data_IF_034277251461
#
_entry.id   IF_034277251461
#
_cell.length_a   1.000
_cell.length_b   1.000
_cell.length_c   1.000
_cell.angle_alpha   90.00
_cell.angle_beta   90.00
_cell.angle_gamma   90.00
#
_symmetry.space_group_name_H-M   'P 1'
#
loop_
_entity.id
_entity.type
_entity.pdbx_description
1 polymer ?
#
# COMPACT_ATOMS: atom_id res chain seq x y z
N UNK A 1 13.18 -7.99 10.54
CA UNK A 1 12.07 -8.34 10.31
C UNK A 1 11.03 -7.99 9.06
N UNK A 2 10.55 -8.44 8.06
CA UNK A 2 9.95 -7.88 7.00
C UNK A 2 9.17 -7.08 7.30
N UNK A 3 8.21 -7.29 7.82
CA UNK A 3 6.69 -7.04 8.07
C UNK A 3 6.50 -5.50 8.73
N UNK A 4 7.57 -5.48 10.18
CA UNK A 4 7.75 -4.17 10.58
C UNK A 4 8.28 -3.50 9.60
N UNK A 5 9.26 -3.64 8.56
CA UNK A 5 9.72 -2.47 8.05
C UNK A 5 8.55 -1.64 6.85
N UNK A 6 8.09 -2.71 6.14
CA UNK A 6 6.27 -2.74 6.23
C UNK A 6 5.85 -1.71 6.38
N UNK A 7 5.42 -1.94 8.14
CA UNK A 7 4.68 -1.19 8.99
C UNK A 7 5.19 -0.02 9.10
N UNK A 8 6.61 0.90 8.84
CA UNK A 8 7.45 2.23 8.64
C UNK A 8 7.29 2.49 7.60
N UNK A 9 7.63 1.56 6.52
CA UNK A 9 7.27 2.31 5.14
C UNK A 9 5.91 3.20 4.94
N UNK A 10 4.52 2.64 5.58
CA UNK A 10 3.26 2.95 5.57
C UNK A 10 3.85 4.86 5.83
N UNK A 11 4.52 4.64 7.23
CA UNK A 11 4.17 6.19 7.72
C UNK A 11 5.09 6.87 7.19
N UNK A 12 5.78 6.97 6.10
CA UNK A 12 6.79 7.86 5.06
C UNK A 12 5.81 8.76 4.36
N UNK A 13 6.87 9.61 3.74
CA UNK A 13 5.85 10.61 2.39
C UNK A 13 5.62 9.53 1.53
N UNK A 14 4.50 9.75 0.71
CA UNK A 14 4.35 9.26 -0.55
C UNK A 14 5.49 9.48 -1.72
N UNK A 15 6.40 8.76 -2.44
CA UNK A 15 7.45 8.79 -2.99
C UNK A 15 6.74 8.66 -5.15
N UNK A 16 6.05 9.60 -5.24
CA UNK A 16 5.41 9.58 -6.63
C UNK A 16 6.32 10.21 -7.74
N UNK A 17 6.81 9.08 -8.26
CA UNK A 17 7.77 8.90 -9.92
C UNK A 17 7.31 10.41 -11.03
N UNK A 18 7.72 10.95 -11.57
CA UNK A 18 7.00 11.98 -12.44
C UNK A 18 7.23 11.17 -13.76
N UNK A 19 7.32 10.17 -13.74
CA UNK A 19 7.07 8.62 -15.51
C UNK A 19 5.58 8.55 -15.55
N UNK A 20 5.23 8.68 -16.66
CA UNK A 20 3.96 7.95 -16.99
C UNK A 20 3.15 7.21 -16.42
N UNK A 21 1.88 7.11 -16.29
CA UNK A 21 1.34 6.29 -15.21
C UNK A 21 1.50 4.76 -15.77
N UNK A 22 1.15 4.69 -17.07
CA UNK A 22 1.48 2.99 -17.41
C UNK A 22 2.93 2.43 -17.43
N UNK A 23 3.61 3.32 -17.25
CA UNK A 23 4.70 2.36 -16.67
C UNK A 23 5.22 2.65 -14.98
N UNK A 24 4.30 3.57 -14.05
CA UNK A 24 4.19 2.94 -13.02
C UNK A 24 3.30 2.15 -12.50
N UNK A 25 2.13 1.73 -13.19
CA UNK A 25 1.35 1.00 -13.06
C UNK A 25 2.31 -0.21 -12.77
N UNK A 26 2.77 -0.61 -14.08
CA UNK A 26 3.43 -1.74 -14.00
C UNK A 26 4.87 -2.12 -13.03
N UNK A 27 5.62 -1.20 -12.51
CA UNK A 27 5.90 -1.42 -11.42
C UNK A 27 5.35 -1.53 -10.46
N UNK A 28 3.85 -1.04 -10.26
CA UNK A 28 3.46 -1.75 -8.85
C UNK A 28 2.87 -3.10 -8.76
N UNK A 29 2.63 -3.08 -10.24
CA UNK A 29 1.89 -5.08 -10.36
C UNK A 29 2.88 -5.18 -10.29
N UNK A 30 4.18 -5.30 -10.27
CA UNK A 30 5.32 -6.04 -10.30
C UNK A 30 5.63 -6.30 -8.86
N UNK A 31 5.49 -5.17 -7.85
CA UNK A 31 6.04 -5.17 -6.33
C UNK A 31 4.58 -5.64 -6.06
N UNK A 32 3.27 -5.81 -6.17
CA UNK A 32 2.85 -6.29 -5.44
C UNK A 32 2.56 -7.82 -5.84
N UNK A 33 2.92 -8.13 -7.06
CA UNK A 33 3.38 -9.97 -7.19
C UNK A 33 4.64 -10.49 -6.94
N UNK A 34 5.50 -9.57 -6.55
CA UNK A 34 6.67 -10.03 -5.90
C UNK A 34 6.65 -11.03 -4.48
N UNK A 35 5.57 -10.50 -3.72
CA UNK A 35 5.20 -11.06 -2.39
C UNK A 35 5.79 -10.28 -0.94
N UNK A 36 6.60 -9.54 -1.73
CA UNK A 36 7.17 -8.71 -0.13
C UNK A 36 6.70 -7.49 0.07
N UNK A 37 6.10 -7.55 1.43
CA UNK A 37 5.77 -6.47 2.25
C UNK A 37 6.25 -5.62 2.31
N UNK A 38 7.24 -4.80 1.98
CA UNK A 38 7.79 -3.74 2.19
C UNK A 38 7.69 -2.85 0.77
N UNK A 39 7.96 -3.85 -0.17
CA UNK A 39 7.22 -3.57 -2.03
C UNK A 39 5.94 -3.14 -1.91
N UNK A 40 4.96 -4.20 -1.60
CA UNK A 40 3.52 -4.02 -1.51
C UNK A 40 2.76 -2.48 -0.54
N UNK A 41 4.23 -2.32 0.46
CA UNK A 41 3.78 -0.98 1.44
C UNK A 41 4.05 -0.12 0.95
N UNK A 42 4.89 0.13 0.04
CA UNK A 42 5.29 1.23 -0.87
C UNK A 42 4.23 1.51 -1.56
N UNK A 43 3.23 0.52 -2.59
CA UNK A 43 2.41 0.79 -3.27
C UNK A 43 1.60 1.62 -2.54
N UNK A 44 0.94 1.20 -1.68
CA UNK A 44 -0.06 1.59 -0.28
C UNK A 44 -0.41 2.88 -0.17
N UNK A 45 1.04 3.13 0.45
CA UNK A 45 1.96 4.07 0.66
C UNK A 45 1.70 5.35 -0.48
N UNK A 46 2.18 5.04 -1.46
CA UNK A 46 2.14 6.32 -2.88
C UNK A 46 1.09 5.97 -3.31
N UNK A 47 0.16 5.37 -3.41
CA UNK A 47 -1.56 5.61 -3.87
C UNK A 47 -2.38 5.90 -2.58
N UNK A 48 -2.05 5.96 -1.50
CA UNK A 48 -3.01 6.41 -0.45
C UNK A 48 -3.14 8.23 -1.07
N UNK A 49 -4.49 8.38 -0.56
CA UNK A 49 -4.81 9.58 -0.79
C UNK A 49 -4.84 10.50 0.42
N UNK A 50 -4.65 11.16 0.09
CA UNK A 50 -4.49 12.70 1.46
C UNK A 50 -5.61 14.05 1.36
N UNK A 51 -6.75 14.43 2.14
CA UNK A 51 -7.53 15.23 1.87
C UNK A 51 -6.67 16.27 1.39
N UNK A 52 -7.10 16.34 0.22
CA UNK A 52 -7.20 17.58 -0.97
C UNK A 52 -6.35 17.45 -2.25
N UNK A 53 -6.22 15.92 -2.75
CA UNK A 53 -5.46 15.12 -4.17
C UNK A 53 -6.88 15.56 -4.55
N UNK A 54 -6.45 15.04 -5.98
CA UNK A 54 -7.49 15.02 -6.94
C UNK A 54 -7.79 13.90 -7.09
N UNK A 55 -9.45 13.40 -7.68
CA UNK A 55 -9.56 11.61 -7.57
C UNK A 55 -8.71 10.97 -8.28
N UNK A 56 -8.42 9.85 -7.88
CA UNK A 56 -7.71 8.73 -8.72
C UNK A 56 -8.61 8.37 -9.73
N UNK A 57 -7.96 7.66 -10.64
CA UNK A 57 -8.51 7.41 -11.51
C UNK A 57 -9.06 5.66 -11.52
N UNK A 58 -9.47 5.36 -12.13
CA UNK A 58 -10.34 3.70 -11.96
C UNK A 58 -9.07 2.83 -11.56
N UNK A 59 -7.87 3.13 -12.43
CA UNK A 59 -7.21 1.87 -12.68
C UNK A 59 -5.98 2.19 -11.15
N UNK A 60 -5.68 3.44 -10.95
CA UNK A 60 -5.22 3.63 -9.60
C UNK A 60 -5.93 3.26 -8.16
N UNK A 61 -7.00 3.16 -8.12
CA UNK A 61 -8.39 2.48 -7.30
C UNK A 61 -7.92 1.32 -7.39
N UNK A 62 -8.11 0.32 -8.25
CA UNK A 62 -7.72 -1.12 -8.70
C UNK A 62 -6.01 -1.78 -8.31
N UNK A 63 -5.69 -0.90 -8.38
CA UNK A 63 -3.78 -1.38 -7.95
C UNK A 63 -3.73 -1.10 -6.21
N UNK A 64 -3.89 0.11 -5.88
CA UNK A 64 -4.50 0.18 -4.37
C UNK A 64 -5.01 -0.67 -3.58
N UNK A 65 -6.25 -1.00 -4.46
CA UNK A 65 -7.03 -2.04 -3.13
C UNK A 65 -6.72 -3.65 -3.55
N UNK A 66 -5.85 -3.90 -4.63
CA UNK A 66 -4.94 -5.12 -4.57
C UNK A 66 -3.90 -5.21 -3.79
N UNK A 67 -2.72 -3.79 -3.83
CA UNK A 67 -2.25 -3.78 -2.83
C UNK A 67 -2.41 -3.99 -1.08
N UNK A 68 -3.37 -2.96 -0.97
CA UNK A 68 -3.84 -3.37 0.04
C UNK A 68 -4.70 -4.54 0.79
N UNK A 69 -5.31 -5.24 0.35
CA UNK A 69 -5.76 -6.56 -0.03
C UNK A 69 -5.06 -7.78 0.79
N UNK A 70 -3.86 -7.16 -0.43
CA UNK A 70 -2.10 -8.32 0.08
C UNK A 70 -1.97 -7.83 0.88
N UNK A 71 -1.61 -7.01 1.90
CA UNK A 71 -0.85 -6.91 2.52
C UNK A 71 -1.35 -6.69 4.01
N UNK A 72 -3.19 -6.14 4.40
CA UNK A 72 -3.86 -6.69 5.01
C UNK A 72 -4.05 -8.53 5.09
N UNK A 73 -3.92 -9.11 4.16
CA UNK A 73 -4.03 -10.39 4.70
C UNK A 73 -2.82 -10.99 5.13
N UNK A 74 -1.61 -10.72 4.58
CA UNK A 74 -0.36 -11.14 5.38
C UNK A 74 -0.15 -10.85 6.96
N UNK A 75 -0.49 -9.28 7.47
CA UNK A 75 -0.72 -8.77 8.36
C UNK A 75 -1.70 -9.63 9.32
N UNK A 76 -2.73 -9.67 8.69
CA UNK A 76 -3.51 -10.90 9.78
C UNK A 76 -3.10 -12.07 10.02
N UNK A 77 -2.42 -13.10 8.87
CA UNK A 77 -1.59 -14.33 9.33
C UNK A 77 -0.42 -14.10 10.11
N UNK A 78 0.01 -13.17 10.28
CA UNK A 78 0.99 -12.66 11.43
C UNK A 78 0.80 -12.37 12.74
N UNK A 79 -0.23 -11.65 12.97
CA UNK A 79 -0.93 -10.96 13.78
C UNK A 79 -2.42 -11.72 14.98
N UNK A 80 -2.27 -12.61 13.62
CA UNK A 80 -3.23 -13.86 14.13
C UNK A 80 -5.02 -13.18 14.63
N UNK A 81 -5.17 -12.25 13.47
CA UNK A 81 -6.08 -11.63 13.49
C UNK A 81 -6.81 -12.01 11.84
N UNK A 82 -8.22 -10.77 12.09
CA UNK A 82 -9.07 -10.54 10.86
C UNK A 82 -8.54 -9.85 9.64
N UNK A 83 -8.83 -10.08 8.53
CA UNK A 83 -8.42 -9.06 7.57
C UNK A 83 -8.90 -7.25 8.03
N UNK A 84 -10.24 -7.38 8.24
CA UNK A 84 -11.18 -5.69 8.85
C UNK A 84 -9.76 -5.52 9.83
N UNK A 85 -9.79 -6.27 10.37
CA UNK A 85 -8.85 -5.42 11.97
C UNK A 85 -7.44 -5.15 11.22
N UNK A 86 -6.64 -6.00 10.63
CA UNK A 86 -5.65 -5.71 10.32
C UNK A 86 -5.29 -4.83 9.19
N UNK A 87 -6.81 -4.19 8.64
CA UNK A 87 -7.13 -3.10 7.66
C UNK A 87 -6.69 -1.83 8.02
N UNK A 88 -7.54 -1.96 8.89
CA UNK A 88 -7.78 -0.85 10.28
C UNK A 88 -6.37 0.10 11.12
N UNK A 89 -5.47 -1.56 11.35
CA UNK A 89 -4.01 -1.44 11.93
C UNK A 89 -3.37 -0.32 10.78
N UNK A 90 -3.32 -0.80 9.26
CA UNK A 90 -2.33 -0.35 8.16
C UNK A 90 -3.15 1.11 8.12
N UNK A 91 -4.34 1.37 8.09
CA UNK A 91 -5.03 2.39 8.03
C UNK A 91 -4.73 3.52 9.47
N UNK A 92 -4.40 3.12 10.24
CA UNK A 92 -4.44 3.94 10.95
C UNK A 92 -2.21 4.62 10.89
N UNK A 93 -0.94 3.68 10.44
CA UNK A 93 -0.40 3.92 10.01
C UNK A 93 -0.70 4.63 8.80
N UNK A 94 -1.01 4.82 7.99
CA UNK A 94 -1.24 5.81 6.84
C UNK A 94 -1.22 7.25 7.31
N UNK A 95 -2.21 7.18 8.47
CA UNK A 95 -2.77 8.57 8.72
C UNK A 95 -1.79 9.21 9.59
N UNK A 96 -0.46 8.40 10.13
CA UNK A 96 0.26 8.90 10.80
C UNK A 96 1.82 9.44 10.15
N UNK A 97 1.30 9.94 8.96
CA UNK A 97 2.24 10.71 7.85
C UNK A 97 2.28 11.68 7.29
#
# INVERSE_FOLDING_TARGET
DAMKEAMETLKGRARIKRTMWSRRAQEYEAKINSGDPVAIAEVVRDLHRNAGQPDQSFSERQIYEQAMDRLATEVAAIDRTDKAAAMEKLLNHLKAG
#
